data_IF_820287340303
#
_entry.id   IF_820287340303
#
_cell.length_a   1.000
_cell.length_b   1.000
_cell.length_c   1.000
_cell.angle_alpha   90.00
_cell.angle_beta   90.00
_cell.angle_gamma   90.00
#
_symmetry.space_group_name_H-M   'P 1'
#
loop_
_entity.id
_entity.type
_entity.pdbx_description
1 polymer ?
#
# COMPACT_ATOMS: atom_id res chain seq x y z
N UNK A 1 -29.15 -25.03 -40.27
CA UNK A 1 -28.83 -24.35 -41.47
C UNK A 1 -27.51 -24.14 -41.68
N UNK A 2 -27.09 -23.89 -42.78
CA UNK A 2 -25.56 -24.05 -43.26
C UNK A 2 -25.24 -22.58 -44.39
N UNK A 3 -24.17 -21.75 -43.71
CA UNK A 3 -23.61 -20.68 -44.47
C UNK A 3 -22.29 -21.28 -44.87
N UNK A 4 -21.48 -20.23 -45.64
CA UNK A 4 -20.30 -20.02 -45.88
C UNK A 4 -19.93 -18.87 -46.04
N UNK A 5 -18.62 -18.09 -45.65
CA UNK A 5 -18.12 -16.70 -45.83
C UNK A 5 -16.56 -16.86 -45.59
N UNK A 6 -16.46 -15.44 -46.25
CA UNK A 6 -15.01 -15.15 -46.25
C UNK A 6 -14.42 -14.29 -45.10
N UNK A 7 -13.54 -14.91 -44.18
CA UNK A 7 -12.51 -14.63 -43.08
C UNK A 7 -12.37 -12.60 -43.60
N UNK A 8 -12.84 -11.66 -42.34
CA UNK A 8 -12.53 -10.39 -43.00
C UNK A 8 -11.75 -9.99 -41.86
N UNK A 9 -11.18 -10.75 -40.80
CA UNK A 9 -10.07 -10.18 -39.29
C UNK A 9 -9.76 -11.14 -38.75
N UNK A 10 -8.87 -11.73 -38.20
CA UNK A 10 -8.10 -12.95 -37.45
C UNK A 10 -7.77 -11.95 -36.07
N UNK A 11 -6.97 -12.77 -35.13
CA UNK A 11 -6.59 -12.55 -33.92
C UNK A 11 -7.30 -11.34 -33.29
N UNK A 12 -6.38 -10.20 -32.95
CA UNK A 12 -6.72 -9.56 -32.28
C UNK A 12 -7.46 -7.95 -32.94
N UNK A 13 -7.51 -8.54 -34.46
CA UNK A 13 -8.02 -7.29 -35.09
C UNK A 13 -9.65 -7.87 -35.28
N UNK A 14 -9.54 -9.10 -34.66
CA UNK A 14 -11.26 -9.44 -34.51
C UNK A 14 -11.87 -8.48 -33.08
N UNK A 15 -13.51 -8.13 -33.35
CA UNK A 15 -14.16 -7.43 -32.54
C UNK A 15 -13.98 -8.44 -30.84
N UNK A 16 -13.68 -9.41 -30.68
CA UNK A 16 -13.50 -10.28 -29.65
C UNK A 16 -11.96 -9.92 -29.42
N UNK A 17 -11.02 -10.11 -30.33
CA UNK A 17 -9.66 -9.92 -30.22
C UNK A 17 -9.34 -8.44 -29.03
N UNK A 18 -9.83 -7.33 -29.86
CA UNK A 18 -10.34 -5.50 -29.49
C UNK A 18 -10.75 -6.10 -28.24
N UNK A 19 -11.87 -6.53 -27.63
CA UNK A 19 -12.81 -6.65 -26.35
C UNK A 19 -11.67 -7.75 -25.32
N UNK A 20 -11.02 -8.49 -26.31
CA UNK A 20 -9.78 -9.14 -25.14
C UNK A 20 -8.74 -7.93 -24.55
N UNK A 21 -8.39 -7.39 -25.89
CA UNK A 21 -7.37 -6.44 -25.69
C UNK A 21 -7.91 -4.87 -24.70
N UNK A 22 -8.62 -4.86 -24.89
CA UNK A 22 -9.12 -3.34 -24.23
C UNK A 22 -9.36 -4.14 -22.71
N UNK A 23 -9.90 -5.00 -22.29
CA UNK A 23 -10.28 -5.80 -20.82
C UNK A 23 -8.98 -6.29 -20.42
N UNK A 24 -7.79 -6.42 -21.08
CA UNK A 24 -6.11 -6.79 -20.15
C UNK A 24 -5.79 -5.47 -20.37
N UNK A 25 -5.80 -4.56 -21.09
CA UNK A 25 -4.88 -3.15 -21.23
C UNK A 25 -5.34 -2.40 -20.19
N UNK A 26 -6.43 -2.26 -19.51
CA UNK A 26 -6.70 -1.68 -18.27
C UNK A 26 -5.44 -1.81 -17.11
N UNK A 27 -5.48 -0.67 -16.67
CA UNK A 27 -4.11 -0.40 -15.43
C UNK A 27 -4.27 -0.90 -14.44
N UNK A 28 -3.70 -1.38 -13.68
CA UNK A 28 -4.20 -2.08 -11.82
C UNK A 28 -3.68 -0.67 -11.48
N UNK A 29 -5.20 0.03 -10.88
CA UNK A 29 -5.27 1.31 -10.42
C UNK A 29 -4.71 0.78 -8.46
N UNK A 30 -4.76 1.44 -8.00
CA UNK A 30 -4.62 1.13 -6.36
C UNK A 30 -6.20 0.73 -5.97
N UNK A 31 -6.39 -0.29 -5.30
CA UNK A 31 -7.84 -0.21 -4.68
C UNK A 31 -8.31 1.07 -3.88
N UNK A 32 -9.27 1.11 -3.39
CA UNK A 32 -9.65 2.11 -2.45
C UNK A 32 -9.06 1.95 -0.68
N UNK A 33 -9.20 0.21 -0.39
CA UNK A 33 -8.38 0.47 0.60
C UNK A 33 -6.95 0.32 0.93
N UNK A 34 -6.27 0.16 -0.08
CA UNK A 34 -4.89 0.33 -0.22
C UNK A 34 -4.50 1.64 -0.32
N UNK A 35 -5.30 2.52 -1.21
CA UNK A 35 -4.94 4.21 -0.53
C UNK A 35 -5.39 4.39 0.77
N UNK A 36 -6.33 4.24 1.26
CA UNK A 36 -6.56 4.36 2.50
C UNK A 36 -5.44 3.59 3.68
N UNK A 37 -4.94 3.09 3.77
CA UNK A 37 -4.03 2.05 4.15
C UNK A 37 -2.61 2.81 3.71
N UNK A 38 -2.09 2.91 3.20
CA UNK A 38 -0.98 3.77 2.89
C UNK A 38 -1.47 5.16 3.31
N UNK A 39 -2.44 6.43 3.11
CA UNK A 39 -2.42 7.51 4.03
C UNK A 39 -2.78 7.49 5.35
N UNK A 40 -2.91 6.12 5.64
CA UNK A 40 -2.58 6.46 7.40
C UNK A 40 -1.52 5.86 7.88
N UNK A 41 -0.61 4.80 7.18
CA UNK A 41 0.77 4.62 7.77
C UNK A 41 1.62 6.08 7.37
N UNK A 42 1.43 6.71 6.43
CA UNK A 42 2.04 8.46 6.07
C UNK A 42 1.65 9.22 7.35
N UNK A 43 0.16 9.01 7.69
CA UNK A 43 0.37 9.83 9.30
C UNK A 43 1.06 9.76 10.09
N UNK A 44 1.12 7.98 10.70
CA UNK A 44 1.77 7.57 11.93
C UNK A 44 3.07 7.56 11.67
N UNK A 45 3.74 7.27 10.58
CA UNK A 45 5.05 7.59 10.01
C UNK A 45 5.37 9.19 9.79
N UNK A 46 4.65 10.24 9.84
CA UNK A 46 4.95 11.37 9.77
C UNK A 46 5.16 12.03 11.34
N UNK A 47 3.71 11.57 12.05
CA UNK A 47 3.81 11.84 13.40
C UNK A 47 4.86 11.44 14.40
N UNK A 48 5.28 9.79 13.80
CA UNK A 48 6.46 8.99 14.42
C UNK A 48 7.95 9.79 14.34
N UNK A 49 8.06 10.63 13.20
CA UNK A 49 9.54 11.28 13.23
C UNK A 49 8.92 12.36 13.79
N UNK A 50 8.08 13.73 13.83
CA UNK A 50 7.89 14.63 14.59
C UNK A 50 8.43 14.13 15.83
N UNK A 51 7.59 13.67 16.83
CA UNK A 51 7.95 13.26 17.93
C UNK A 51 9.23 12.84 18.29
N UNK A 52 9.90 11.74 17.54
CA UNK A 52 11.01 11.53 17.68
C UNK A 52 11.94 12.16 17.63
N UNK A 53 12.15 13.44 16.49
CA UNK A 53 13.09 14.38 16.19
C UNK A 53 12.78 15.62 16.95
N UNK A 54 11.82 15.74 17.89
CA UNK A 54 11.12 16.95 19.04
C UNK A 54 12.03 16.02 19.79
N UNK A 55 12.15 14.81 20.55
CA UNK A 55 12.52 14.24 21.97
C UNK A 55 14.19 14.42 21.56
N UNK A 56 14.69 14.28 20.51
CA UNK A 56 16.11 13.76 20.23
C UNK A 56 16.91 15.28 20.45
N UNK A 57 15.88 16.26 19.94
CA UNK A 57 16.69 18.01 19.95
C UNK A 57 16.54 18.17 21.51
N UNK A 58 15.15 17.59 22.27
CA UNK A 58 15.01 17.97 23.71
C UNK A 58 16.42 16.80 24.44
N UNK A 59 16.73 16.04 24.10
CA UNK A 59 17.87 15.50 24.48
C UNK A 59 19.30 15.63 24.68
N UNK A 60 19.41 16.17 23.51
CA UNK A 60 20.43 16.96 22.73
C UNK A 60 20.43 18.11 23.84
N UNK A 61 19.70 19.13 23.91
CA UNK A 61 19.85 20.25 24.85
C UNK A 61 20.08 20.09 26.28
N UNK A 62 19.73 18.81 27.04
CA UNK A 62 19.50 18.37 28.31
C UNK A 62 21.14 17.60 28.39
N UNK A 63 21.94 17.58 27.35
CA UNK A 63 23.17 17.42 27.18
C UNK A 63 23.56 15.94 27.71
N UNK A 64 22.05 15.22 27.03
CA UNK A 64 22.73 13.95 26.51
C UNK A 64 23.73 13.45 25.53
N UNK A 65 23.88 12.29 25.52
CA UNK A 65 25.38 11.66 24.80
C UNK A 65 24.58 11.73 23.49
N UNK A 66 25.08 11.65 22.47
CA UNK A 66 24.58 11.75 21.02
C UNK A 66 24.04 9.97 20.86
N UNK A 67 24.70 9.29 21.12
CA UNK A 67 24.31 7.89 21.03
C UNK A 67 23.19 7.86 21.27
N UNK A 68 23.53 7.81 22.85
CA UNK A 68 22.19 7.73 23.92
C UNK A 68 20.81 8.81 23.50
N UNK A 69 20.93 9.87 23.18
CA UNK A 69 19.87 10.77 22.35
C UNK A 69 19.30 9.63 20.79
N UNK A 70 19.92 8.86 19.97
CA UNK A 70 20.23 8.22 18.83
C UNK A 70 19.06 6.92 19.27
N UNK A 71 19.40 6.45 20.40
CA UNK A 71 18.59 5.32 20.97
C UNK A 71 17.33 5.75 21.44
N UNK A 72 17.09 6.66 21.70
CA UNK A 72 15.90 7.57 22.15
C UNK A 72 15.01 7.63 21.32
N UNK A 73 15.58 8.31 19.76
CA UNK A 73 14.76 8.54 18.77
C UNK A 73 14.38 6.97 18.28
N UNK A 74 15.01 6.55 17.96
CA UNK A 74 15.03 4.77 17.52
C UNK A 74 14.10 4.05 18.50
N UNK A 75 13.81 4.22 19.67
CA UNK A 75 12.74 3.59 20.38
C UNK A 75 11.41 4.04 20.32
N UNK A 76 11.40 5.38 20.04
CA UNK A 76 10.10 6.43 19.84
C UNK A 76 9.57 6.19 18.86
N UNK A 77 10.41 6.11 17.88
CA UNK A 77 9.75 5.46 16.09
C UNK A 77 9.17 3.73 16.15
N UNK A 78 10.28 3.31 16.83
CA UNK A 78 9.79 2.15 16.74
C UNK A 78 8.05 1.73 17.66
N UNK A 79 8.20 2.58 18.81
CA UNK A 79 7.12 2.44 19.88
C UNK A 79 5.99 3.04 18.84
N UNK A 80 5.72 4.02 18.29
CA UNK A 80 4.99 4.54 17.22
C UNK A 80 4.45 3.72 15.68
N UNK A 81 5.63 3.33 15.77
CA UNK A 81 5.24 2.09 14.02
C UNK A 81 4.30 1.06 14.31
N UNK A 82 2.80 0.86 13.84
CA UNK A 82 1.99 -0.43 14.08
C UNK A 82 2.59 -1.59 13.29
N UNK A 83 3.33 -2.47 13.79
CA UNK A 83 4.10 -3.35 13.44
C UNK A 83 2.90 -4.69 12.96
N UNK A 84 1.46 -4.97 13.88
CA UNK A 84 1.08 -5.20 13.60
C UNK A 84 -0.17 -4.96 12.53
N UNK A 85 -0.37 -4.00 11.83
CA UNK A 85 -1.69 -3.26 11.28
C UNK A 85 -1.62 -4.36 9.93
N UNK A 86 -0.59 -4.58 9.40
CA UNK A 86 -0.37 -5.18 7.98
C UNK A 86 -1.12 -6.48 8.17
N UNK A 87 -0.82 -7.09 9.21
CA UNK A 87 -1.04 -8.49 9.56
C UNK A 87 -2.34 -8.25 10.02
N UNK A 88 -2.87 -7.50 10.61
CA UNK A 88 -4.51 -7.95 10.84
C UNK A 88 -5.17 -7.07 9.70
N UNK A 89 -4.86 -6.22 9.30
CA UNK A 89 -5.83 -5.69 7.97
C UNK A 89 -5.82 -6.89 7.11
N UNK A 90 -4.75 -8.22 6.58
CA UNK A 90 -4.67 -8.82 6.05
C UNK A 90 -5.44 -10.24 6.48
N UNK A 91 -5.80 -10.20 7.82
CA UNK A 91 -6.52 -11.28 8.09
C UNK A 91 -8.36 -10.91 8.77
N UNK A 92 -8.17 -9.69 8.32
CA UNK A 92 -9.53 -9.08 8.71
C UNK A 92 -10.16 -9.63 6.80
N UNK A 93 -9.55 -9.32 5.83
CA UNK A 93 -9.74 -9.37 4.79
C UNK A 93 -9.76 -10.60 3.92
N UNK A 94 -8.87 -11.81 5.10
CA UNK A 94 -9.27 -13.03 4.51
C UNK A 94 -10.41 -13.72 5.11
N UNK A 95 -10.58 -13.10 6.34
CA UNK A 95 -11.83 -13.31 7.08
C UNK A 95 -13.37 -13.04 6.33
N UNK A 96 -13.20 -11.54 5.85
CA UNK A 96 -14.27 -11.34 5.03
C UNK A 96 -14.30 -11.87 3.63
N UNK A 97 -13.38 -12.34 2.58
CA UNK A 97 -13.29 -13.29 2.19
C UNK A 97 -13.67 -14.35 2.10
N UNK A 98 -13.58 -15.27 3.42
CA UNK A 98 -13.91 -16.37 3.55
C UNK A 98 -15.38 -16.76 4.41
N UNK A 99 -16.02 -15.15 4.17
CA UNK A 99 -17.83 -15.62 5.07
C UNK A 99 -18.65 -15.24 4.05
N UNK A 100 -17.98 -14.70 2.22
CA UNK A 100 -18.38 -14.40 1.15
C UNK A 100 -18.48 -15.78 0.63
#
# INVERSE_FOLDING_TARGET
GTATGLVISTGDRTTIGRIASLASGVENEKTPIAVEIEHFVDIIAGLAVFFGATFFLVAMLIGYPFLRAMVFFMAIVVAYVPEGLLATVTVCLSLTAKRL
#
